data_IF_608181371099
#
_entry.id   IF_608181371099
#
_cell.length_a   1.000
_cell.length_b   1.000
_cell.length_c   1.000
_cell.angle_alpha   90.00
_cell.angle_beta   90.00
_cell.angle_gamma   90.00
#
_symmetry.space_group_name_H-M   'P 1'
#
loop_
_entity.id
_entity.type
_entity.pdbx_description
1 polymer ?
#
# COMPACT_ATOMS: atom_id res chain seq x y z
N UNK A 1 -20.94 -5.06 15.65
CA UNK A 1 -20.03 -5.39 15.02
C UNK A 1 -18.75 -4.99 15.70
N UNK A 2 -17.87 -5.76 15.74
CA UNK A 2 -16.47 -5.55 16.60
C UNK A 2 -15.50 -4.71 15.50
N UNK A 3 -15.03 -3.33 15.51
CA UNK A 3 -14.96 -2.79 14.89
C UNK A 3 -13.54 -3.41 14.42
N UNK A 4 -12.37 -3.47 13.11
CA UNK A 4 -11.18 -3.87 12.74
C UNK A 4 -10.39 -2.75 13.17
N UNK A 5 -9.42 -3.48 14.29
CA UNK A 5 -8.31 -2.95 14.85
C UNK A 5 -7.07 -2.23 14.20
N UNK A 6 -6.58 -1.29 13.40
CA UNK A 6 -5.56 -1.05 12.31
C UNK A 6 -4.70 -0.40 13.94
N UNK A 7 -3.46 -0.53 12.75
CA UNK A 7 -1.92 -0.29 13.48
C UNK A 7 -1.23 0.19 12.09
N UNK A 8 -0.83 1.28 12.29
CA UNK A 8 0.17 1.96 11.28
C UNK A 8 1.84 1.79 11.54
N UNK A 9 2.10 1.33 10.92
CA UNK A 9 4.24 0.96 10.55
C UNK A 9 4.37 2.55 9.50
N UNK A 10 4.78 3.38 10.29
CA UNK A 10 5.37 4.78 9.36
C UNK A 10 3.65 6.39 9.59
N UNK A 11 4.41 7.06 10.38
CA UNK A 11 3.87 8.05 10.13
C UNK A 11 3.50 9.73 9.13
N UNK A 12 4.44 9.48 8.35
CA UNK A 12 4.61 10.28 7.06
C UNK A 12 3.20 10.79 6.18
N UNK A 13 3.94 11.53 5.48
CA UNK A 13 2.44 11.90 4.33
C UNK A 13 1.25 10.79 3.75
N UNK A 14 1.85 9.51 3.58
CA UNK A 14 0.75 8.74 3.16
C UNK A 14 0.19 8.09 4.28
N UNK A 15 1.08 8.12 5.26
CA UNK A 15 -0.08 7.45 6.57
C UNK A 15 -0.96 8.37 7.07
N UNK A 16 -0.51 9.70 6.91
CA UNK A 16 -1.43 11.08 7.00
C UNK A 16 -2.93 10.84 6.04
N UNK A 17 -2.30 10.37 4.81
CA UNK A 17 -2.94 10.81 4.10
C UNK A 17 -4.19 9.71 4.05
N UNK A 18 -3.65 8.21 4.46
CA UNK A 18 -4.91 7.20 4.97
C UNK A 18 -5.42 7.59 6.01
N UNK A 19 -5.08 8.17 7.33
CA UNK A 19 -5.71 8.74 7.83
C UNK A 19 -6.96 9.90 8.26
N UNK A 20 -6.75 10.58 6.90
CA UNK A 20 -7.92 11.17 6.49
C UNK A 20 -9.16 10.26 5.87
N UNK A 21 -8.36 9.73 5.28
CA UNK A 21 -9.74 8.72 4.02
C UNK A 21 -10.17 7.97 5.07
N UNK A 22 -9.66 7.34 6.08
CA UNK A 22 -10.22 6.57 7.70
C UNK A 22 -11.89 7.74 7.58
N UNK A 23 -11.98 8.85 7.57
CA UNK A 23 -12.57 9.39 8.18
C UNK A 23 -14.02 8.81 7.87
N UNK A 24 -14.04 8.27 5.89
CA UNK A 24 -14.92 7.80 5.49
C UNK A 24 -15.51 6.72 5.49
N UNK A 25 -14.02 5.43 6.07
CA UNK A 25 -14.76 4.07 6.42
C UNK A 25 -15.17 4.06 7.77
N UNK A 26 -16.60 2.67 7.73
CA UNK A 26 -16.80 2.23 8.57
C UNK A 26 -16.46 1.12 9.33
N UNK A 27 -16.67 0.68 10.36
CA UNK A 27 -15.94 -0.47 11.33
C UNK A 27 -14.77 -0.53 10.84
N UNK A 28 -14.16 0.55 11.37
CA UNK A 28 -12.34 0.54 11.76
C UNK A 28 -11.61 1.47 12.74
N UNK A 29 -11.03 0.86 12.90
CA UNK A 29 -10.76 1.93 14.05
C UNK A 29 -8.67 2.08 14.01
N UNK A 30 -8.43 2.98 14.40
CA UNK A 30 -6.73 3.14 14.24
C UNK A 30 -6.72 3.04 15.70
N UNK A 31 -5.92 1.87 15.84
CA UNK A 31 -5.47 2.01 17.43
C UNK A 31 -4.18 2.41 17.53
N UNK A 32 -3.12 1.78 16.80
CA UNK A 32 -1.69 2.45 16.98
C UNK A 32 -1.08 2.96 15.73
N UNK A 33 -0.11 3.57 16.45
CA UNK A 33 1.06 3.91 15.48
C UNK A 33 2.47 3.67 15.76
N UNK A 34 3.45 3.02 15.11
CA UNK A 34 4.78 2.84 15.01
C UNK A 34 5.45 4.05 14.03
N UNK A 35 6.38 4.62 14.58
CA UNK A 35 7.33 6.09 13.93
C UNK A 35 8.35 6.21 14.64
N UNK A 36 9.54 6.76 14.38
CA UNK A 36 10.57 7.19 15.35
C UNK A 36 10.28 8.73 15.85
N UNK A 37 10.20 9.58 15.10
CA UNK A 37 9.49 10.83 15.36
C UNK A 37 8.14 11.42 14.72
N UNK A 38 7.47 10.82 14.66
CA UNK A 38 6.10 10.92 14.62
C UNK A 38 4.85 10.64 14.82
N UNK A 39 4.86 9.47 15.80
CA UNK A 39 4.00 8.22 16.01
C UNK A 39 2.77 9.08 17.15
N UNK A 40 3.05 10.05 17.93
CA UNK A 40 2.36 10.85 18.86
C UNK A 40 1.42 12.01 18.35
N UNK A 41 2.28 12.47 17.18
CA UNK A 41 1.38 13.41 16.56
C UNK A 41 -0.07 12.84 15.44
N UNK A 42 0.32 11.71 14.73
CA UNK A 42 -0.32 10.95 13.91
C UNK A 42 -1.61 10.41 15.04
N UNK A 43 -1.52 9.81 16.23
CA UNK A 43 -1.84 9.27 17.23
C UNK A 43 -2.97 10.03 17.49
N UNK A 44 -2.72 11.48 17.72
CA UNK A 44 -3.06 12.60 18.38
C UNK A 44 -4.24 12.99 17.16
N UNK A 45 -3.60 13.21 16.01
CA UNK A 45 -4.45 13.33 15.04
C UNK A 45 -5.58 11.89 14.88
N UNK A 46 -5.20 11.10 14.78
CA UNK A 46 -6.51 9.96 14.92
C UNK A 46 -7.86 10.24 15.85
N UNK A 47 -7.32 10.18 17.28
CA UNK A 47 -8.17 10.95 18.43
C UNK A 47 -9.08 12.01 18.35
N UNK A 48 -8.39 12.95 17.96
CA UNK A 48 -9.02 14.07 17.55
C UNK A 48 -10.27 14.37 16.51
N UNK A 49 -9.87 13.28 15.34
CA UNK A 49 -10.82 13.15 14.04
C UNK A 49 -11.69 11.82 14.23
N UNK A 50 -11.94 11.28 15.30
CA UNK A 50 -12.74 10.04 16.01
C UNK A 50 -12.38 9.06 15.26
N UNK A 51 -11.32 8.44 14.84
CA UNK A 51 -10.60 7.40 13.95
C UNK A 51 -10.09 6.36 15.04
N UNK A 52 -10.43 6.87 16.51
CA UNK A 52 -10.08 5.50 17.43
C UNK A 52 -9.35 5.94 18.38
N UNK A 53 -9.31 5.04 19.36
CA UNK A 53 -8.63 5.36 20.75
C UNK A 53 -6.68 5.06 20.57
N UNK A 54 -6.01 5.60 19.42
CA UNK A 54 -4.79 5.21 19.02
C UNK A 54 -3.92 5.83 19.87
N UNK A 55 -2.89 5.62 20.07
CA UNK A 55 -1.72 5.24 20.86
C UNK A 55 -0.44 4.69 19.71
N UNK A 56 0.95 5.65 20.21
CA UNK A 56 1.77 5.97 19.81
C UNK A 56 2.19 4.41 20.64
N UNK A 57 3.16 3.63 19.84
CA UNK A 57 4.00 2.54 20.54
C UNK A 57 5.42 2.79 20.01
N UNK A 58 6.11 1.87 20.69
CA UNK A 58 7.58 2.47 20.54
C UNK A 58 8.28 1.23 20.00
N UNK A 59 7.41 -0.22 19.56
CA UNK A 59 7.90 -1.08 18.75
C UNK A 59 7.26 -1.73 17.84
N UNK A 60 7.37 -2.46 16.95
CA UNK A 60 6.17 -2.91 15.68
C UNK A 60 5.98 -4.18 16.53
N UNK A 61 6.48 -5.06 17.22
CA UNK A 61 6.28 -6.12 17.94
C UNK A 61 4.97 -5.77 19.03
N UNK A 62 5.00 -4.73 20.00
CA UNK A 62 3.97 -3.76 20.61
C UNK A 62 2.49 -3.76 19.86
N UNK A 63 2.51 -3.00 18.87
CA UNK A 63 1.82 -2.71 17.91
C UNK A 63 0.88 -3.90 16.99
N UNK A 64 1.38 -4.84 16.98
CA UNK A 64 0.99 -6.21 16.44
C UNK A 64 0.23 -7.13 17.02
N UNK A 65 0.52 -7.12 19.12
CA UNK A 65 -0.41 -7.40 19.72
C UNK A 65 -1.29 -6.26 20.11
N UNK A 66 -1.24 -5.60 19.63
CA UNK A 66 -2.65 -4.54 19.90
C UNK A 66 -3.64 -4.30 18.79
N UNK A 67 -3.51 -4.51 17.74
CA UNK A 67 -4.30 -4.52 16.42
C UNK A 67 -4.67 -5.84 15.39
N UNK A 68 -4.99 -5.44 14.33
CA UNK A 68 -5.57 -6.81 13.92
C UNK A 68 -5.01 -6.77 12.49
N UNK A 69 -5.11 -5.28 12.32
CA UNK A 69 -4.39 -5.37 10.75
C UNK A 69 -3.48 -4.37 11.00
N UNK A 70 -1.57 -4.85 10.10
CA UNK A 70 -0.71 -4.03 10.06
C UNK A 70 -1.01 -3.12 8.53
N UNK A 71 -0.83 -1.74 8.43
CA UNK A 71 -0.64 -0.84 7.35
C UNK A 71 0.83 -0.71 7.29
N UNK A 72 1.76 -1.39 6.13
CA UNK A 72 3.25 -1.01 6.23
C UNK A 72 2.98 0.38 5.28
N UNK A 73 3.24 1.86 6.04
CA UNK A 73 3.18 3.19 5.22
C UNK A 73 4.46 3.19 5.36
N UNK A 74 5.15 3.06 6.11
CA UNK A 74 6.96 3.30 5.79
C UNK A 74 7.94 3.45 4.66
N UNK A 75 8.64 3.69 4.40
CA UNK A 75 9.61 4.15 2.86
C UNK A 75 10.29 2.74 2.88
N UNK A 76 10.03 2.49 1.39
CA UNK A 76 10.39 1.22 1.01
C UNK A 76 11.63 0.23 1.14
N UNK A 77 12.76 1.43 1.24
CA UNK A 77 14.33 0.86 1.80
C UNK A 77 13.98 0.14 3.07
N UNK A 78 13.21 0.96 3.98
CA UNK A 78 12.75 -0.24 5.37
C UNK A 78 11.81 -1.55 5.63
N UNK A 79 11.20 -1.63 4.48
CA UNK A 79 10.17 -2.67 4.41
C UNK A 79 10.11 -3.75 4.68
N UNK A 80 11.32 -4.42 4.27
CA UNK A 80 11.75 -5.93 4.16
C UNK A 80 12.04 -6.04 5.84
N UNK A 81 12.90 -4.89 6.01
CA UNK A 81 13.10 -5.06 7.85
C UNK A 81 12.07 -4.96 8.57
N UNK A 82 11.30 -4.25 8.46
CA UNK A 82 10.01 -4.15 9.39
C UNK A 82 8.73 -5.03 8.95
N UNK A 83 8.93 -5.74 8.07
CA UNK A 83 8.14 -6.91 7.63
C UNK A 83 9.22 -8.42 8.08
N UNK A 84 9.98 -8.82 8.46
CA UNK A 84 10.74 -9.57 9.19
C UNK A 84 10.40 -9.22 10.57
N UNK A 85 10.36 -7.87 11.19
CA UNK A 85 9.69 -8.01 12.80
C UNK A 85 8.49 -8.38 13.16
N UNK A 86 7.23 -7.91 11.59
CA UNK A 86 5.95 -8.38 12.04
C UNK A 86 5.79 -9.64 11.78
N UNK A 87 6.22 -10.40 10.82
CA UNK A 87 6.76 -11.94 11.00
C UNK A 87 7.36 -12.45 12.31
N UNK A 88 8.24 -12.09 12.83
CA UNK A 88 8.57 -12.69 13.79
C UNK A 88 7.45 -12.31 15.34
N UNK A 89 6.81 -10.97 15.13
CA UNK A 89 5.64 -11.19 16.51
C UNK A 89 4.89 -11.93 16.07
N UNK A 90 4.12 -11.99 14.75
CA UNK A 90 3.09 -13.07 14.29
C UNK A 90 3.65 -14.63 15.22
N UNK A 91 5.02 -14.85 14.49
CA UNK A 91 5.60 -16.18 15.63
C UNK A 91 5.77 -16.32 16.68
N UNK A 92 5.55 -14.75 17.52
CA UNK A 92 6.02 -14.81 19.05
C UNK A 92 3.98 -14.89 19.81
N UNK A 93 3.41 -14.90 18.46
CA UNK A 93 1.59 -15.19 19.37
C UNK A 93 1.04 -13.88 18.72
N UNK A 94 1.54 -12.69 18.08
CA UNK A 94 0.87 -11.80 18.23
C UNK A 94 -0.47 -12.07 16.72
N UNK A 95 -1.88 -12.07 16.99
CA UNK A 95 -2.92 -12.58 16.22
C UNK A 95 -3.50 -11.27 14.99
N UNK A 96 -2.82 -11.09 14.33
CA UNK A 96 -3.27 -10.32 13.03
C UNK A 96 -3.86 -11.25 12.40
N UNK A 97 -4.75 -10.44 11.85
CA UNK A 97 -6.01 -11.09 10.69
C UNK A 97 -5.70 -10.04 9.44
N UNK A 98 -4.61 -9.50 8.75
CA UNK A 98 -4.52 -9.50 7.59
C UNK A 98 -2.91 -8.22 7.77
N UNK A 99 -2.59 -8.39 6.73
CA UNK A 99 -1.14 -7.21 6.54
C UNK A 99 -1.65 -6.33 5.67
N UNK A 100 -1.20 -4.76 4.88
CA UNK A 100 -1.76 -3.76 4.45
C UNK A 100 -0.08 -2.88 3.84
N UNK A 101 0.59 -3.10 2.54
CA UNK A 101 1.53 -2.67 2.06
C UNK A 101 1.69 -1.33 0.78
N UNK A 102 1.90 -0.67 1.07
CA UNK A 102 1.94 0.66 -0.12
C UNK A 102 2.80 0.54 -1.07
N UNK A 103 2.66 0.85 -2.17
CA UNK A 103 3.49 0.83 -2.99
C UNK A 103 4.94 1.72 -2.93
N UNK A 104 6.12 1.64 -3.64
CA UNK A 104 6.15 0.30 -4.40
C UNK A 104 6.27 -0.53 -3.25
N UNK A 105 6.42 -2.10 -3.45
CA UNK A 105 6.74 -3.27 -2.41
C UNK A 105 8.05 -3.04 -1.82
N UNK A 106 8.53 -3.31 -2.66
CA UNK A 106 10.54 -2.53 -2.53
C UNK A 106 10.97 -1.97 -3.23
N UNK A 107 12.64 -1.56 -3.27
CA UNK A 107 12.93 -0.56 -4.24
C UNK A 107 13.58 -2.06 -5.42
N UNK A 108 14.04 -3.04 -5.65
CA UNK A 108 14.20 -4.00 -6.42
C UNK A 108 12.82 -5.21 -6.39
N UNK A 109 13.02 -6.12 -7.28
CA UNK A 109 12.18 -7.11 -7.56
C UNK A 109 12.66 -7.81 -6.26
N UNK A 110 13.98 -8.11 -6.24
CA UNK A 110 14.47 -9.39 -4.63
C UNK A 110 13.93 -9.04 -3.70
N UNK A 111 13.67 -7.48 -3.12
CA UNK A 111 13.28 -7.06 -2.40
C UNK A 111 12.16 -6.89 -2.17
N UNK A 112 10.75 -7.01 -3.34
CA UNK A 112 9.89 -7.21 -3.35
C UNK A 112 9.43 -8.73 -3.12
N UNK A 113 10.03 -9.58 -3.80
CA UNK A 113 9.71 -11.10 -3.58
C UNK A 113 9.97 -11.60 -2.29
N UNK A 114 11.49 -10.53 -1.42
CA UNK A 114 11.72 -10.70 -0.07
C UNK A 114 10.11 -10.81 0.55
N UNK A 115 9.61 -9.42 0.55
CA UNK A 115 8.43 -9.15 1.72
C UNK A 115 7.83 -10.16 1.33
N UNK A 116 7.28 -10.32 -0.08
CA UNK A 116 6.14 -11.64 0.18
C UNK A 116 6.28 -12.73 0.53
N UNK A 117 7.66 -13.71 0.84
CA UNK A 117 8.10 -14.65 1.49
C UNK A 117 7.74 -14.49 2.79
N UNK A 118 8.76 -13.39 3.22
CA UNK A 118 7.93 -13.13 4.86
C UNK A 118 6.94 -12.98 5.01
N UNK A 119 5.65 -12.54 4.30
CA UNK A 119 3.82 -12.39 4.26
C UNK A 119 3.69 -13.91 4.29
N UNK A 120 4.03 -14.60 3.34
CA UNK A 120 3.67 -15.82 3.12
C UNK A 120 4.24 -16.80 4.36
N UNK A 121 5.23 -16.85 5.40
CA UNK A 121 5.41 -17.32 6.43
C UNK A 121 4.86 -17.23 7.53
N UNK A 122 3.96 -16.29 7.53
CA UNK A 122 3.04 -15.97 8.93
C UNK A 122 1.37 -16.15 8.35
N UNK A 123 1.42 -16.85 6.97
CA UNK A 123 -0.12 -16.87 6.80
C UNK A 123 -0.67 -16.11 6.80
N UNK A 124 -0.58 -14.70 6.05
CA UNK A 124 -1.79 -13.82 6.56
C UNK A 124 -1.92 -13.31 5.15
N UNK A 125 -3.34 -12.61 5.51
CA UNK A 125 -3.96 -12.48 3.90
C UNK A 125 -3.74 -11.34 3.92
N UNK A 126 -3.26 -10.25 2.41
CA UNK A 126 -2.22 -9.39 2.17
C UNK A 126 -2.86 -8.69 1.23
N UNK A 127 -3.20 -7.08 1.54
CA UNK A 127 -3.38 -6.50 0.31
C UNK A 127 -2.07 -5.84 0.10
N UNK A 128 -2.19 -5.14 -1.34
CA UNK A 128 -1.25 -4.08 -1.56
C UNK A 128 -1.92 -3.01 -2.34
N UNK A 129 -1.63 -1.64 -1.46
CA UNK A 129 -2.37 -0.62 -1.80
C UNK A 129 -1.60 0.10 -2.98
N UNK A 130 -2.16 -0.22 -4.23
CA UNK A 130 -2.33 0.90 -5.58
C UNK A 130 -3.74 1.44 -5.39
N UNK A 131 -3.42 2.87 -4.80
CA UNK A 131 -4.61 4.10 -4.74
C UNK A 131 -5.09 4.63 -6.00
N UNK A 132 -4.01 4.28 -7.31
CA UNK A 132 -4.97 5.00 -8.10
C UNK A 132 -5.70 4.54 -8.94
N UNK A 133 -5.87 3.07 -9.00
CA UNK A 133 -7.01 1.99 -9.58
C UNK A 133 -8.35 2.30 -8.73
N UNK A 134 -8.07 3.13 -7.56
CA UNK A 134 -9.73 3.44 -7.01
C UNK A 134 -9.67 4.87 -6.97
N UNK A 135 -9.38 5.50 -7.82
CA UNK A 135 -9.86 7.12 -8.25
C UNK A 135 -11.24 6.74 -8.91
N UNK A 136 -12.02 7.61 -8.54
CA UNK A 136 -13.17 8.54 -9.54
C UNK A 136 -12.76 8.11 -11.08
N UNK A 137 -11.83 8.76 -11.31
CA UNK A 137 -11.83 9.42 -12.70
C UNK A 137 -11.40 7.80 -13.68
N UNK A 138 -10.56 6.85 -12.51
CA UNK A 138 -10.37 5.54 -13.32
C UNK A 138 -11.37 4.23 -13.32
N UNK A 139 -12.47 4.74 -12.15
CA UNK A 139 -13.37 4.04 -12.59
C UNK A 139 -14.05 4.25 -13.70
N UNK A 140 -14.55 5.53 -13.54
CA UNK A 140 -15.95 5.48 -14.66
C UNK A 140 -14.80 5.72 -16.39
N UNK A 141 -14.00 5.56 -16.66
CA UNK A 141 -13.03 5.20 -17.72
C UNK A 141 -13.40 3.69 -17.98
N UNK A 142 -13.43 3.09 -16.94
CA UNK A 142 -13.08 1.35 -16.37
C UNK A 142 -14.82 1.30 -17.07
N UNK A 143 -15.73 1.90 -16.27
CA UNK A 143 -17.39 1.57 -16.52
C UNK A 143 -17.54 2.04 -18.56
N UNK A 144 -16.90 3.08 -18.54
CA UNK A 144 -17.45 3.28 -19.76
C UNK A 144 -16.66 2.90 -20.91
N UNK A 145 -15.72 2.22 -20.70
CA UNK A 145 -14.92 1.06 -22.01
C UNK A 145 -15.55 -0.28 -21.42
N UNK A 146 -16.31 -0.52 -20.23
CA UNK A 146 -16.46 -2.22 -20.50
C UNK A 146 -17.98 -2.18 -21.32
N UNK A 147 -18.69 -1.48 -22.10
CA UNK A 147 -19.09 -1.63 -23.15
C UNK A 147 -18.95 -1.90 -24.50
N UNK A 148 -17.64 -1.08 -24.65
CA UNK A 148 -17.01 -0.99 -25.69
C UNK A 148 -16.27 -1.92 -26.01
N UNK A 149 -15.83 -3.16 -25.06
CA UNK A 149 -14.75 -4.08 -24.85
C UNK A 149 -15.85 -5.50 -24.87
N UNK A 150 -17.30 -5.06 -24.85
CA UNK A 150 -18.10 -6.50 -24.81
C UNK A 150 -18.22 -6.80 -26.67
N UNK A 151 -18.45 -5.46 -27.15
CA UNK A 151 -18.65 -5.20 -28.50
C UNK A 151 -17.79 -5.45 -29.33
N UNK A 152 -16.47 -4.79 -29.10
CA UNK A 152 -15.39 -4.63 -29.88
C UNK A 152 -14.01 -4.99 -29.28
N UNK A 153 -14.02 -6.08 -28.60
CA UNK A 153 -13.08 -7.28 -27.81
C UNK A 153 -12.11 -5.96 -26.97
N UNK A 154 -11.14 -6.81 -26.28
CA UNK A 154 -10.50 -6.00 -25.30
C UNK A 154 -9.65 -4.84 -26.03
N UNK A 155 -8.81 -4.32 -25.37
CA UNK A 155 -8.05 -3.38 -25.62
C UNK A 155 -6.56 -3.26 -25.92
N UNK A 156 -6.28 -3.03 -26.91
CA UNK A 156 -4.95 -3.12 -27.52
C UNK A 156 -3.73 -2.48 -27.95
N UNK A 157 -4.19 -1.48 -26.87
CA UNK A 157 -2.92 -0.01 -26.72
C UNK A 157 -3.70 0.89 -25.41
N UNK A 158 -2.96 1.25 -24.46
CA UNK A 158 -3.24 1.99 -23.35
C UNK A 158 -1.64 2.86 -23.47
N UNK A 159 -1.79 4.03 -23.07
CA UNK A 159 -0.74 5.08 -22.80
C UNK A 159 -1.06 6.19 -21.97
N UNK A 160 -0.51 5.65 -20.58
CA UNK A 160 -0.14 6.46 -19.63
C UNK A 160 1.18 7.47 -18.80
N UNK A 161 0.33 9.00 -18.53
CA UNK A 161 1.13 9.46 -18.15
C UNK A 161 0.93 10.06 -16.89
N UNK A 162 2.03 10.20 -16.21
CA UNK A 162 2.05 11.18 -14.54
C UNK A 162 2.95 11.65 -14.72
N UNK A 163 2.30 13.13 -13.85
CA UNK A 163 3.32 14.16 -13.81
C UNK A 163 3.46 14.81 -12.14
N UNK A 164 4.04 15.04 -11.61
CA UNK A 164 4.09 16.09 -10.29
C UNK A 164 5.35 16.91 -10.41
N UNK A 165 5.23 17.47 -9.14
CA UNK A 165 6.35 18.82 -8.76
C UNK A 165 7.43 18.44 -7.98
N UNK A 166 7.53 16.81 -7.83
CA UNK A 166 8.46 15.96 -7.26
C UNK A 166 8.43 16.18 -6.08
N UNK A 167 9.26 14.84 -5.44
CA UNK A 167 8.84 14.52 -3.80
C UNK A 167 9.50 15.41 -3.12
N UNK A 168 8.68 15.35 -1.80
CA UNK A 168 8.96 16.34 -0.45
C UNK A 168 9.62 15.65 0.59
N UNK A 169 10.52 14.70 0.70
CA UNK A 169 11.41 13.77 1.87
C UNK A 169 12.56 13.77 1.00
N UNK A 170 13.68 13.98 1.47
CA UNK A 170 15.02 14.09 0.59
C UNK A 170 15.67 12.68 0.60
N UNK A 171 14.62 11.77 0.97
CA UNK A 171 15.42 10.09 0.45
C UNK A 171 14.39 9.60 -0.93
N UNK A 172 13.73 10.31 -1.35
CA UNK A 172 13.55 9.72 -2.66
C UNK A 172 14.43 10.36 -3.25
N UNK A 173 15.21 11.66 -3.21
CA UNK A 173 16.40 11.81 -3.92
C UNK A 173 17.97 11.14 -3.67
N UNK A 174 18.02 10.63 -3.18
CA UNK A 174 19.17 9.46 -2.66
C UNK A 174 18.57 7.91 -3.18
N UNK A 175 19.30 7.84 -4.72
CA UNK A 175 18.78 7.00 -4.98
C UNK A 175 19.22 5.04 -4.67
N UNK A 176 19.78 5.43 -3.66
CA UNK A 176 20.19 3.91 -2.49
C UNK A 176 18.86 3.62 -1.96
N UNK A 177 18.28 4.69 -1.53
CA UNK A 177 16.62 4.63 -0.63
C UNK A 177 15.65 4.47 -1.36
N UNK A 178 15.78 5.45 -2.32
CA UNK A 178 14.29 5.32 -3.20
C UNK A 178 14.65 3.74 -4.23
N UNK A 179 15.80 3.82 -4.61
CA UNK A 179 15.31 2.77 -5.85
C UNK A 179 15.43 3.12 -7.48
N UNK A 180 14.30 3.23 -8.05
CA UNK A 180 13.63 3.01 -9.13
C UNK A 180 13.72 4.39 -9.33
N UNK A 181 13.42 5.68 -9.03
CA UNK A 181 13.23 7.13 -9.23
C UNK A 181 12.29 7.12 -9.74
N UNK A 182 11.89 8.16 -10.57
CA UNK A 182 10.57 8.54 -10.64
C UNK A 182 9.52 7.33 -12.00
N UNK A 183 10.41 6.24 -12.36
CA UNK A 183 9.62 5.22 -12.67
C UNK A 183 9.10 4.03 -11.96
N UNK A 184 9.51 3.97 -10.39
CA UNK A 184 9.38 3.32 -9.18
C UNK A 184 8.68 4.03 -8.47
N UNK A 185 8.52 5.61 -8.47
CA UNK A 185 7.99 5.90 -7.65
C UNK A 185 6.40 6.68 -8.06
N UNK A 186 6.67 6.94 -9.37
CA UNK A 186 5.11 7.46 -10.50
C UNK A 186 4.88 6.46 -11.34
N UNK A 187 5.23 5.84 -12.17
CA UNK A 187 5.09 4.94 -13.42
C UNK A 187 4.57 3.28 -12.70
N UNK A 188 5.14 3.19 -11.60
CA UNK A 188 4.30 1.85 -11.17
C UNK A 188 2.54 2.42 -10.87
N UNK A 189 2.45 3.48 -11.06
CA UNK A 189 0.59 4.08 -10.86
C UNK A 189 0.31 3.94 -12.07
N UNK A 190 1.00 4.59 -13.60
CA UNK A 190 0.72 4.61 -14.42
C UNK A 190 0.45 2.92 -15.49
N UNK A 191 1.77 1.72 -15.01
CA UNK A 191 1.70 0.91 -15.06
C UNK A 191 0.79 -0.20 -14.47
N UNK A 192 0.24 0.42 -13.36
CA UNK A 192 -0.86 -0.80 -12.99
C UNK A 192 -2.22 -0.25 -13.64
N UNK A 193 -2.42 1.20 -14.04
CA UNK A 193 -3.69 1.79 -14.85
C UNK A 193 -3.79 0.68 -16.21
N UNK A 194 -2.65 0.97 -16.74
CA UNK A 194 -2.53 0.48 -17.98
C UNK A 194 -2.55 -1.22 -17.83
N UNK A 195 -2.21 -1.95 -16.98
CA UNK A 195 -2.51 -3.29 -16.64
C UNK A 195 -3.69 -3.43 -16.61
N UNK A 196 -4.18 -2.76 -15.84
CA UNK A 196 -5.51 -3.09 -15.51
C UNK A 196 -6.72 -3.06 -16.15
N UNK A 197 -6.35 -1.82 -17.41
CA UNK A 197 -7.58 -1.80 -18.39
C UNK A 197 -6.94 -2.16 -20.16
N UNK A 198 -5.82 -3.23 -20.07
CA UNK A 198 -5.82 -4.09 -20.89
C UNK A 198 -5.89 -5.11 -20.52
N UNK A 199 -5.95 -5.79 -19.23
CA UNK A 199 -6.54 -6.94 -19.22
C UNK A 199 -8.09 -6.89 -19.22
N UNK A 200 -8.45 -8.05 -20.24
CA UNK A 200 -10.14 -8.50 -20.40
C UNK A 200 -10.41 -8.72 -19.49
N UNK A 201 -11.88 -8.18 -19.52
CA UNK A 201 -13.02 -8.03 -19.07
C UNK A 201 -13.26 -9.34 -18.36
N UNK A 202 -13.43 -9.47 -16.84
CA UNK A 202 -13.84 -10.89 -16.51
C UNK A 202 -12.80 -11.83 -16.69
N UNK A 203 -11.29 -11.09 -16.84
CA UNK A 203 -10.20 -12.10 -16.23
C UNK A 203 -9.43 -11.77 -15.14
N UNK A 204 -8.65 -12.36 -14.60
CA UNK A 204 -7.96 -12.00 -13.52
C UNK A 204 -6.48 -10.98 -13.96
N UNK A 205 -6.45 -10.17 -13.07
CA UNK A 205 -4.84 -9.26 -13.32
C UNK A 205 -3.66 -10.22 -13.88
N UNK A 206 -3.24 -11.66 -13.52
CA UNK A 206 -2.53 -12.29 -13.36
C UNK A 206 -2.62 -13.37 -15.16
N UNK A 207 -3.56 -12.82 -15.77
CA UNK A 207 -3.86 -13.49 -17.06
C UNK A 207 -2.85 -13.06 -18.36
N UNK A 208 -2.29 -11.68 -17.54
CA UNK A 208 -1.73 -11.00 -18.71
C UNK A 208 -0.14 -11.31 -18.23
N UNK A 209 0.62 -11.61 -19.01
CA UNK A 209 2.08 -11.68 -19.06
C UNK A 209 2.93 -10.67 -19.96
N UNK A 210 3.93 -10.13 -19.47
CA UNK A 210 4.76 -8.99 -20.36
C UNK A 210 5.25 -10.21 -21.12
N UNK A 211 5.56 -9.60 -22.21
CA UNK A 211 6.81 -10.57 -23.64
C UNK A 211 7.94 -9.55 -23.73
N UNK A 212 8.00 -8.31 -23.50
CA UNK A 212 9.37 -7.60 -24.04
C UNK A 212 8.42 -6.44 -22.98
N UNK A 213 9.65 -5.84 -22.35
CA UNK A 213 9.88 -4.33 -21.65
C UNK A 213 11.18 -3.55 -22.34
N UNK A 214 10.55 -2.16 -23.09
CA UNK A 214 11.85 -1.73 -23.36
C UNK A 214 11.65 0.20 -22.62
N UNK A 215 12.84 0.32 -21.68
CA UNK A 215 12.75 1.34 -21.03
C UNK A 215 14.24 2.37 -21.46
#
# INVERSE_FOLDING_TARGET
MDHLRLGFIGAGFIAKFHAIALKQVRGVDLVGVVSPNRAGALAEFARKNGLGECKAYTTIAELCKNCDVVCLFAPNYLRVEMMGEIAQAVKAGARLKGLVCEKPLGRTVQEAQELVRLAQSVNLPTSFFENQLHMKSVKRMIDQLAPQQRSMGPMTLVRAAEEHGGPHEPWFWDPVRQGGGVLSDMGCHSIAAAWHLLTPLGKPLTFMEPIAVQA
#
